data_IF_310023611728
#
_entry.id   IF_310023611728
#
_cell.length_a   1.000
_cell.length_b   1.000
_cell.length_c   1.000
_cell.angle_alpha   90.00
_cell.angle_beta   90.00
_cell.angle_gamma   90.00
#
_symmetry.space_group_name_H-M   'P 1'
#
loop_
_entity.id
_entity.type
_entity.pdbx_description
1 polymer ?
#
# COMPACT_ATOMS: atom_id res chain seq x y z
N UNK A 1 -9.29 12.51 -8.43
CA UNK A 1 -9.33 12.76 -7.39
C UNK A 1 -8.01 12.28 -6.24
N UNK A 2 -7.95 12.54 -5.52
CA UNK A 2 -7.06 12.60 -4.24
C UNK A 2 -6.82 11.35 -3.72
N UNK A 3 -5.38 10.49 -3.11
CA UNK A 3 -5.77 9.67 -2.37
C UNK A 3 -6.73 9.77 -0.89
N UNK A 4 -6.52 10.90 -0.31
CA UNK A 4 -7.39 11.55 0.96
C UNK A 4 -8.87 11.42 0.32
N UNK A 5 -9.40 12.10 -1.16
CA UNK A 5 -10.75 12.12 -1.54
C UNK A 5 -11.37 10.24 -1.70
N UNK A 6 -10.43 9.24 -2.30
CA UNK A 6 -10.53 7.92 -2.53
C UNK A 6 -11.16 7.31 -1.37
N UNK A 7 -10.10 7.19 -0.02
CA UNK A 7 -10.72 6.79 1.00
C UNK A 7 -11.55 7.12 1.62
N UNK A 8 -11.69 8.31 1.75
CA UNK A 8 -13.53 8.56 2.11
C UNK A 8 -14.36 8.26 1.74
N UNK A 9 -13.95 8.33 0.07
CA UNK A 9 -15.34 7.75 -0.14
C UNK A 9 -15.51 6.23 -0.37
N UNK A 10 -14.60 5.86 -0.44
CA UNK A 10 -14.83 4.13 -0.15
C UNK A 10 -15.30 3.78 1.26
N UNK A 11 -14.89 4.76 2.88
CA UNK A 11 -15.43 4.47 4.15
C UNK A 11 -17.26 4.77 3.53
N UNK A 12 -17.30 5.92 2.81
CA UNK A 12 -18.90 6.23 3.01
C UNK A 12 -19.62 5.01 2.32
N UNK A 13 -18.70 4.20 1.96
CA UNK A 13 -19.52 3.42 0.70
C UNK A 13 -20.17 3.67 -0.18
N UNK A 14 -19.33 5.16 -0.80
CA UNK A 14 -19.74 5.70 -1.90
C UNK A 14 -19.45 4.93 -3.84
N UNK A 15 -20.15 5.22 -4.46
CA UNK A 15 -19.06 4.93 -5.67
C UNK A 15 -17.95 5.21 -5.92
N UNK A 16 -16.81 4.00 -6.53
CA UNK A 16 -15.50 4.12 -6.99
C UNK A 16 -15.06 3.96 -7.97
N UNK A 17 -14.14 4.21 -8.59
CA UNK A 17 -13.70 3.68 -9.69
C UNK A 17 -13.09 2.47 -9.93
N UNK A 18 -12.56 2.17 -8.69
CA UNK A 18 -11.57 0.74 -7.85
C UNK A 18 -12.21 0.64 -6.50
N UNK A 19 -11.78 -0.56 -5.95
CA UNK A 19 -12.10 -0.94 -4.20
C UNK A 19 -10.71 -0.50 -4.05
N UNK A 20 -10.72 0.15 -2.79
CA UNK A 20 -9.50 0.13 -1.58
C UNK A 20 -8.78 -0.82 -1.78
N UNK A 21 -7.66 -0.70 -1.55
CA UNK A 21 -6.51 -2.22 -1.87
C UNK A 21 -6.15 -1.85 -0.35
N UNK A 22 -5.64 -3.11 0.33
CA UNK A 22 -4.50 -3.23 1.13
C UNK A 22 -3.68 -4.11 0.78
N UNK A 23 -2.26 -3.80 1.06
CA UNK A 23 -1.23 -5.22 1.06
C UNK A 23 -1.46 -6.07 2.17
N UNK A 24 -1.40 -5.12 3.29
CA UNK A 24 -1.67 -5.86 4.57
C UNK A 24 0.24 -5.95 5.13
N UNK A 25 0.43 -7.63 5.79
CA UNK A 25 1.68 -7.39 6.27
C UNK A 25 2.22 -8.88 5.45
N UNK A 26 2.26 -9.05 4.50
CA UNK A 26 2.93 -10.48 3.77
C UNK A 26 4.13 -10.90 4.55
N UNK A 27 4.16 -12.34 4.10
CA UNK A 27 5.58 -13.27 4.78
C UNK A 27 6.60 -12.88 4.59
N UNK A 28 7.82 -12.61 5.15
CA UNK A 28 8.77 -12.36 4.59
C UNK A 28 9.88 -13.06 2.99
N UNK A 29 9.21 -14.08 3.11
CA UNK A 29 9.89 -14.42 1.84
C UNK A 29 9.17 -13.84 0.91
N UNK A 30 7.74 -13.71 1.16
CA UNK A 30 6.94 -12.88 -0.41
C UNK A 30 7.63 -11.66 -0.76
N UNK A 31 7.76 -10.55 0.34
CA UNK A 31 8.71 -9.54 -0.65
C UNK A 31 9.32 -9.82 -1.82
N UNK A 32 10.66 -10.79 -1.52
CA UNK A 32 11.88 -10.33 -2.42
C UNK A 32 10.65 -11.31 -3.63
N UNK A 33 9.63 -11.89 -3.71
CA UNK A 33 9.04 -11.88 -4.90
C UNK A 33 8.22 -11.22 -5.57
N UNK A 34 7.51 -10.45 -4.62
CA UNK A 34 7.19 -9.23 -4.57
C UNK A 34 8.16 -7.80 -5.67
N UNK A 35 9.19 -7.89 -5.39
CA UNK A 35 10.23 -7.17 -5.73
C UNK A 35 10.43 -7.33 -6.80
N UNK A 36 10.77 -8.65 -6.86
CA UNK A 36 11.38 -9.48 -8.76
C UNK A 36 10.28 -8.91 -9.55
N UNK A 37 8.49 -9.11 -9.54
CA UNK A 37 7.63 -9.31 -10.25
C UNK A 37 7.31 -7.60 -10.37
N UNK A 38 7.59 -6.70 -9.68
CA UNK A 38 7.33 -5.35 -9.98
C UNK A 38 8.42 -4.82 -10.05
N UNK A 39 9.68 -4.79 -9.87
CA UNK A 39 10.93 -4.78 -10.14
C UNK A 39 10.79 -2.92 -8.85
N UNK A 40 10.57 -3.69 -8.23
CA UNK A 40 10.98 -2.26 -6.72
C UNK A 40 12.44 -3.05 -5.89
N UNK A 41 12.71 -1.70 -5.12
CA UNK A 41 13.61 -2.40 -4.40
C UNK A 41 13.34 -1.95 -2.55
N UNK A 42 12.40 -1.31 -2.28
CA UNK A 42 11.79 -1.49 -0.97
C UNK A 42 10.12 -1.38 -0.51
N UNK A 43 9.81 -1.82 0.31
CA UNK A 43 8.57 -2.29 0.52
C UNK A 43 7.78 -0.66 0.20
N UNK A 44 8.44 0.39 0.63
CA UNK A 44 7.78 1.53 0.07
C UNK A 44 7.56 2.03 -0.96
N UNK A 45 8.60 1.47 -1.72
CA UNK A 45 8.76 1.72 -3.25
C UNK A 45 7.18 0.82 -3.83
N UNK A 46 7.39 -0.65 -3.17
CA UNK A 46 6.36 -1.11 -4.15
C UNK A 46 4.89 -0.90 -3.55
N UNK A 47 4.68 -0.30 -2.07
CA UNK A 47 3.43 0.42 -1.47
C UNK A 47 3.46 1.37 -2.20
N UNK A 48 4.03 2.71 -2.48
CA UNK A 48 3.60 3.39 -3.39
C UNK A 48 3.50 2.88 -5.22
N UNK A 49 3.49 2.31 -5.15
CA UNK A 49 3.90 1.85 -6.93
C UNK A 49 2.01 0.71 -6.65
N UNK A 50 1.80 0.43 -5.73
CA UNK A 50 0.37 -0.46 -5.66
C UNK A 50 -0.75 -0.01 -5.94
N UNK A 51 -0.69 1.84 -4.89
CA UNK A 51 -1.28 2.89 -4.26
C UNK A 51 -1.74 2.21 -2.88
N UNK A 52 -1.24 2.02 -2.47
CA UNK A 52 -1.47 0.84 -0.95
C UNK A 52 -2.52 1.93 -0.18
N UNK A 53 -3.49 1.69 -0.35
CA UNK A 53 -5.01 3.27 0.21
C UNK A 53 -4.77 2.51 1.86
N UNK A 54 -4.46 1.80 2.59
CA UNK A 54 -4.18 1.47 4.06
C UNK A 54 -2.79 0.40 4.49
N UNK A 55 -2.22 1.23 5.15
CA UNK A 55 -1.57 0.68 5.32
C UNK A 55 -1.04 0.61 7.02
N UNK A 56 -0.45 -0.69 7.63
CA UNK A 56 0.33 -0.27 9.03
C UNK A 56 1.86 0.87 8.86
N UNK A 57 1.43 1.46 9.59
CA UNK A 57 2.09 2.93 9.70
C UNK A 57 3.36 2.87 11.29
N UNK A 58 4.15 1.67 11.89
CA UNK A 58 4.84 1.49 12.78
C UNK A 58 6.07 2.20 12.30
N UNK A 59 6.65 2.68 14.13
CA UNK A 59 8.25 3.50 13.90
C UNK A 59 9.19 2.50 13.29
N UNK A 60 9.09 0.66 13.86
CA UNK A 60 9.88 0.17 13.53
C UNK A 60 10.48 -0.37 11.96
N UNK A 61 9.31 -0.06 11.27
CA UNK A 61 9.32 -0.01 9.88
C UNK A 61 10.04 0.87 9.03
N UNK A 62 10.42 1.78 9.45
CA UNK A 62 10.85 3.22 8.97
C UNK A 62 11.96 3.52 9.70
N UNK A 63 13.44 3.04 9.09
CA UNK A 63 14.88 3.52 10.15
C UNK A 63 14.81 4.92 9.55
N UNK A 64 15.31 5.56 10.43
CA UNK A 64 15.98 6.80 10.05
C UNK A 64 15.09 8.12 9.83
N UNK A 65 13.74 7.96 10.22
CA UNK A 65 12.82 9.50 10.49
C UNK A 65 13.48 9.35 12.36
#
# INVERSE_FOLDING_TARGET
MTSREHIKKIINGDKVDRCGFWLGNPHEDTWPILHNYFGTKTDEELRRKLNDDFRWFTPQFFHGI
#
